data_IF_892285042393
#
_entry.id   IF_892285042393
#
_cell.length_a   1.000
_cell.length_b   1.000
_cell.length_c   1.000
_cell.angle_alpha   90.00
_cell.angle_beta   90.00
_cell.angle_gamma   90.00
#
_symmetry.space_group_name_H-M   'P 1'
#
loop_
_entity.id
_entity.type
_entity.pdbx_description
1 polymer ?
#
# COMPACT_ATOMS: atom_id res chain seq x y z
N UNK A 1 -21.47 -12.51 30.80
CA UNK A 1 -20.94 -11.13 29.68
C UNK A 1 -21.79 -10.21 29.33
N UNK A 2 -20.91 -9.05 29.55
CA UNK A 2 -21.89 -7.58 28.79
C UNK A 2 -23.12 -7.79 27.36
N UNK A 3 -24.12 -7.45 27.42
CA UNK A 3 -24.91 -7.87 26.77
C UNK A 3 -24.32 -7.27 25.44
N UNK A 4 -23.67 -6.08 25.20
CA UNK A 4 -22.65 -5.51 24.10
C UNK A 4 -21.35 -6.51 23.93
N UNK A 5 -21.06 -7.48 24.56
CA UNK A 5 -20.42 -8.25 23.75
C UNK A 5 -20.30 -9.56 23.57
N UNK A 6 -21.91 -9.92 23.30
CA UNK A 6 -22.90 -10.60 22.95
C UNK A 6 -23.20 -10.27 21.47
N UNK A 7 -23.46 -8.72 21.52
CA UNK A 7 -24.12 -8.39 19.96
C UNK A 7 -22.42 -8.34 19.17
N UNK A 8 -21.91 -8.07 19.61
CA UNK A 8 -20.17 -8.03 19.02
C UNK A 8 -20.30 -9.37 18.68
N UNK A 9 -20.13 -10.26 19.14
CA UNK A 9 -19.98 -11.97 18.57
C UNK A 9 -21.00 -12.52 17.67
N UNK A 10 -22.05 -11.76 17.92
CA UNK A 10 -23.12 -12.42 17.00
C UNK A 10 -22.71 -11.67 15.70
N UNK A 11 -22.23 -10.48 15.74
CA UNK A 11 -22.13 -9.48 14.55
C UNK A 11 -20.68 -10.17 13.60
N UNK A 12 -20.26 -10.15 14.52
CA UNK A 12 -18.58 -10.81 13.77
C UNK A 12 -18.99 -11.82 13.46
N UNK A 13 -19.57 -12.94 13.78
CA UNK A 13 -19.65 -14.51 13.49
C UNK A 13 -20.64 -14.15 12.01
N UNK A 14 -21.54 -13.56 12.09
CA UNK A 14 -22.34 -13.05 10.98
C UNK A 14 -21.43 -12.71 9.40
N UNK A 15 -20.49 -12.03 9.90
CA UNK A 15 -19.66 -11.16 8.91
C UNK A 15 -18.52 -12.33 8.14
N UNK A 16 -18.03 -13.18 9.90
CA UNK A 16 -17.10 -14.43 9.12
C UNK A 16 -17.87 -15.11 8.56
N UNK A 17 -19.08 -15.77 8.42
CA UNK A 17 -20.01 -16.11 7.76
C UNK A 17 -20.17 -15.81 5.88
N UNK A 18 -20.40 -14.75 5.87
CA UNK A 18 -20.95 -14.09 4.81
C UNK A 18 -19.63 -13.59 4.23
N UNK A 19 -18.58 -12.91 4.55
CA UNK A 19 -17.59 -12.46 3.58
C UNK A 19 -17.46 -13.21 3.06
N UNK A 20 -16.50 -12.60 1.63
CA UNK A 20 -15.36 -13.60 0.78
C UNK A 20 -14.02 -14.17 1.29
N UNK A 21 -13.57 -15.11 0.92
CA UNK A 21 -12.36 -15.76 0.73
C UNK A 21 -11.57 -15.43 0.04
N UNK A 22 -11.55 -14.44 -0.99
CA UNK A 22 -11.35 -14.55 -2.33
C UNK A 22 -10.50 -16.28 -2.69
N UNK A 23 -10.86 -17.07 -1.98
CA UNK A 23 -10.99 -18.01 -2.97
C UNK A 23 -9.26 -19.07 -1.82
N UNK A 24 -8.93 -18.36 -0.62
CA UNK A 24 -7.91 -18.78 -0.06
C UNK A 24 -8.60 -19.54 1.27
N UNK A 25 -7.75 -20.48 1.91
CA UNK A 25 -7.56 -21.63 2.77
C UNK A 25 -8.51 -20.84 4.04
N UNK A 26 -9.57 -21.22 4.92
CA UNK A 26 -9.91 -20.62 5.80
C UNK A 26 -8.70 -21.22 6.93
N UNK A 27 -8.25 -20.11 7.92
CA UNK A 27 -8.94 -18.93 8.36
C UNK A 27 -8.29 -17.92 7.27
N UNK A 28 -8.97 -17.13 7.13
CA UNK A 28 -8.53 -15.81 6.27
C UNK A 28 -8.78 -14.63 7.05
N UNK A 29 -7.72 -13.60 7.14
CA UNK A 29 -7.73 -12.12 7.48
C UNK A 29 -6.70 -11.53 6.58
N UNK A 30 -7.83 -9.89 6.71
CA UNK A 30 -7.39 -8.92 6.12
C UNK A 30 -6.13 -8.06 6.33
N UNK A 31 -5.15 -7.53 5.10
CA UNK A 31 -4.13 -6.50 5.29
C UNK A 31 -4.13 -5.71 4.53
N UNK A 32 -3.30 -4.23 5.02
CA UNK A 32 -3.89 -3.34 4.04
C UNK A 32 -2.46 -3.60 3.02
N UNK A 33 -2.33 -3.46 1.56
CA UNK A 33 -1.84 -4.26 0.46
C UNK A 33 -1.39 -2.65 -0.38
N UNK A 34 0.02 -1.96 -0.34
CA UNK A 34 0.02 -1.13 -2.03
C UNK A 34 0.71 -1.77 -2.92
N UNK A 35 1.20 -1.05 -3.61
CA UNK A 35 2.44 -1.14 -5.05
C UNK A 35 3.43 -0.20 -4.68
N UNK A 36 4.99 -0.45 -4.21
CA UNK A 36 5.65 0.72 -4.15
C UNK A 36 7.08 0.19 -4.86
N UNK A 37 7.20 1.63 -5.45
CA UNK A 37 8.33 1.69 -6.56
C UNK A 37 9.68 1.21 -5.97
N UNK A 38 10.70 -0.05 -6.09
CA UNK A 38 11.69 -0.28 -5.96
C UNK A 38 12.74 -0.34 -6.92
N UNK A 39 13.84 0.37 -6.61
CA UNK A 39 15.25 0.24 -7.31
C UNK A 39 15.54 -0.72 -7.68
N UNK A 40 15.47 -0.96 -8.71
CA UNK A 40 16.50 -2.60 -9.23
C UNK A 40 17.21 -2.40 -9.99
N UNK A 41 18.03 -3.61 -10.69
CA UNK A 41 19.33 -3.19 -11.79
C UNK A 41 18.18 -3.28 -13.35
N UNK A 42 19.00 -2.89 -14.08
CA UNK A 42 18.56 -1.87 -15.56
C UNK A 42 18.14 -3.35 -16.30
N UNK A 43 18.48 -4.62 -16.14
CA UNK A 43 18.03 -5.61 -16.71
C UNK A 43 16.29 -6.16 -15.84
N UNK A 44 16.18 -5.37 -14.89
CA UNK A 44 14.36 -6.01 -13.92
C UNK A 44 13.85 -5.11 -14.19
N UNK A 45 14.17 -3.72 -14.21
CA UNK A 45 13.31 -2.37 -14.07
C UNK A 45 11.56 -2.56 -15.33
N UNK A 46 10.84 -2.40 -14.79
CA UNK A 46 10.02 -2.24 -15.67
C UNK A 46 9.54 -0.58 -16.05
N UNK A 47 9.58 0.26 -15.04
CA UNK A 47 9.73 1.17 -14.76
C UNK A 47 11.11 2.20 -14.66
N UNK A 48 11.11 3.76 -14.81
CA UNK A 48 12.13 4.82 -15.03
C UNK A 48 12.24 5.62 -13.36
N UNK A 49 12.49 5.67 -12.55
CA UNK A 49 12.77 6.84 -11.61
C UNK A 49 13.43 7.87 -12.03
N UNK A 50 13.17 9.10 -11.75
CA UNK A 50 13.78 10.10 -11.78
C UNK A 50 13.74 11.26 -11.11
N UNK A 51 14.50 11.44 -10.40
CA UNK A 51 15.04 11.61 -8.94
C UNK A 51 15.52 12.66 -8.77
N UNK A 52 15.77 14.11 -8.12
CA UNK A 52 16.42 15.17 -7.32
C UNK A 52 16.41 15.15 -5.46
N UNK A 53 17.26 14.79 -5.41
CA UNK A 53 18.07 14.70 -3.49
C UNK A 53 18.62 15.90 -2.95
N UNK A 54 18.37 17.07 -3.58
CA UNK A 54 18.86 18.30 -2.34
C UNK A 54 18.63 18.65 -1.18
N UNK A 55 18.78 17.63 -0.11
CA UNK A 55 17.82 18.03 1.23
C UNK A 55 16.72 16.84 1.38
N UNK A 56 15.63 17.19 0.43
CA UNK A 56 14.54 16.26 0.20
C UNK A 56 14.53 15.65 -0.83
N UNK A 57 13.41 14.10 -0.53
CA UNK A 57 13.73 13.41 -1.95
C UNK A 57 12.71 13.67 -2.56
N UNK A 58 12.69 14.37 -3.76
CA UNK A 58 11.63 14.51 -4.72
C UNK A 58 11.62 13.37 -6.36
N UNK A 59 10.52 13.08 -6.60
CA UNK A 59 10.62 11.81 -7.84
C UNK A 59 9.24 12.51 -8.70
N UNK A 60 9.64 12.76 -10.48
CA UNK A 60 9.27 13.18 -11.07
C UNK A 60 8.29 12.29 -11.90
N UNK A 61 6.89 12.19 -12.10
CA UNK A 61 6.85 11.47 -12.98
C UNK A 61 6.16 12.12 -14.45
N UNK A 62 6.20 13.31 -14.73
CA UNK A 62 6.19 14.39 -15.94
C UNK A 62 6.78 15.35 -15.84
N UNK A 63 7.44 15.87 -17.19
CA UNK A 63 7.95 16.86 -17.77
C UNK A 63 7.37 18.01 -17.06
N UNK A 64 6.58 18.52 -16.90
CA UNK A 64 5.49 19.56 -16.35
C UNK A 64 5.96 19.81 -15.35
N UNK A 65 5.97 18.76 -14.08
CA UNK A 65 6.26 18.59 -12.59
C UNK A 65 8.38 18.90 -12.86
N UNK A 66 8.80 18.34 -13.71
CA UNK A 66 10.28 19.04 -13.32
C UNK A 66 10.77 19.87 -13.79
N UNK A 67 9.66 20.89 -14.62
CA UNK A 67 10.28 22.10 -15.39
C UNK A 67 9.26 23.30 -14.49
N UNK A 68 8.32 22.99 -13.68
CA UNK A 68 7.53 23.84 -12.49
C UNK A 68 8.55 23.92 -11.72
N UNK A 69 9.31 22.95 -11.14
CA UNK A 69 10.19 22.67 -9.96
C UNK A 69 11.87 23.30 -10.41
N UNK A 70 12.39 23.57 -11.76
CA UNK A 70 13.26 24.19 -11.58
C UNK A 70 12.99 25.69 -12.25
N UNK A 71 11.98 25.95 -12.53
CA UNK A 71 11.28 27.35 -12.62
C UNK A 71 11.69 28.39 -13.31
N UNK A 72 13.16 28.76 -12.99
CA UNK A 72 13.77 29.90 -13.58
C UNK A 72 15.61 28.97 -13.14
N UNK A 73 16.40 29.68 -14.13
CA UNK A 73 17.66 29.72 -13.99
C UNK A 73 18.30 28.75 -14.43
N UNK A 74 19.39 28.33 -15.06
CA UNK A 74 20.41 27.52 -16.51
C UNK A 74 19.90 26.65 -16.29
N UNK A 75 19.80 25.60 -15.52
CA UNK A 75 18.84 24.41 -15.78
C UNK A 75 17.43 24.15 -16.36
N UNK A 76 16.50 24.91 -16.06
CA UNK A 76 15.55 25.46 -16.92
C UNK A 76 15.69 25.83 -18.15
N UNK A 77 17.06 26.74 -18.37
CA UNK A 77 16.57 27.29 -19.89
C UNK A 77 17.47 26.00 -20.65
N UNK A 78 17.55 25.48 -20.16
CA UNK A 78 18.81 24.10 -21.22
C UNK A 78 17.43 22.86 -21.40
N UNK A 79 16.12 22.63 -20.13
CA UNK A 79 15.14 21.52 -20.31
C UNK A 79 14.39 21.60 -21.21
N UNK A 80 13.93 23.10 -21.18
CA UNK A 80 12.81 23.75 -21.23
C UNK A 80 11.83 23.36 -22.74
N UNK A 81 12.51 22.88 -23.46
CA UNK A 81 12.35 22.91 -25.18
C UNK A 81 12.35 21.23 -25.33
N UNK A 82 12.65 20.53 -24.26
CA UNK A 82 12.52 19.00 -24.34
C UNK A 82 11.44 18.64 -24.17
N UNK A 83 11.03 16.82 -25.25
CA UNK A 83 9.77 16.66 -25.38
C UNK A 83 9.41 15.38 -24.57
N UNK A 84 10.59 14.66 -23.92
CA UNK A 84 10.03 13.88 -22.99
C UNK A 84 11.10 14.54 -21.79
N UNK A 85 10.23 13.45 -20.55
CA UNK A 85 11.21 13.96 -18.93
C UNK A 85 12.65 13.02 -19.35
N UNK A 86 12.87 11.76 -19.89
CA UNK A 86 14.05 11.33 -20.58
C UNK A 86 15.37 12.41 -20.82
N UNK A 87 14.59 12.98 -21.95
CA UNK A 87 15.67 13.84 -22.78
C UNK A 87 16.49 15.03 -21.84
N UNK A 88 14.98 15.66 -20.83
CA UNK A 88 15.32 16.73 -19.45
C UNK A 88 16.49 15.58 -18.36
N UNK A 89 15.87 14.68 -18.24
CA UNK A 89 17.17 13.86 -17.40
C UNK A 89 18.68 13.74 -17.84
N UNK A 90 18.89 13.51 -19.72
CA UNK A 90 19.98 13.30 -19.62
C UNK A 90 20.85 14.60 -20.09
N UNK A 91 20.04 15.90 -20.08
CA UNK A 91 21.02 16.78 -19.78
C UNK A 91 21.66 17.13 -18.78
N UNK A 92 20.68 17.15 -17.68
CA UNK A 92 21.07 17.29 -16.05
C UNK A 92 21.73 16.63 -15.84
N UNK A 93 21.78 15.28 -16.14
CA UNK A 93 22.71 14.33 -15.47
C UNK A 93 23.73 14.86 -15.97
N UNK A 94 24.32 14.76 -17.32
CA UNK A 94 25.80 15.68 -18.24
C UNK A 94 26.41 16.99 -17.44
N UNK A 95 25.04 18.20 -17.62
CA UNK A 95 25.54 19.19 -17.03
C UNK A 95 25.58 20.11 -16.49
N UNK A 96 24.88 19.15 -15.48
CA UNK A 96 24.14 20.09 -14.54
C UNK A 96 24.68 18.94 -13.00
N UNK A 97 24.89 17.98 -13.03
CA UNK A 97 24.89 17.38 -12.08
C UNK A 97 26.25 17.12 -11.32
N UNK A 98 27.14 17.77 -11.00
CA UNK A 98 28.37 18.36 -10.32
C UNK A 98 27.99 17.77 -8.99
N UNK A 99 26.96 18.17 -8.39
CA UNK A 99 26.63 17.61 -6.49
C UNK A 99 26.31 16.41 -6.46
N UNK A 100 25.63 15.82 -7.98
CA UNK A 100 25.02 14.50 -7.83
C UNK A 100 23.39 14.78 -7.07
N UNK A 101 23.11 15.33 -7.41
CA UNK A 101 21.26 16.19 -6.87
C UNK A 101 20.15 15.22 -7.99
N UNK A 102 21.03 15.00 -9.29
CA UNK A 102 20.11 14.40 -10.27
C UNK A 102 20.04 13.09 -10.55
N UNK A 103 19.67 12.13 -10.29
CA UNK A 103 19.69 10.47 -10.26
C UNK A 103 18.32 10.01 -11.29
N UNK A 104 18.76 8.84 -12.10
CA UNK A 104 17.55 8.13 -12.75
C UNK A 104 18.15 6.22 -12.69
N UNK A 105 17.06 5.79 -11.85
CA UNK A 105 17.38 4.32 -11.86
C UNK A 105 15.70 3.46 -12.47
N UNK A 106 16.22 2.27 -12.00
CA UNK A 106 15.51 1.34 -12.90
C UNK A 106 14.94 1.09 -11.74
N UNK A 107 13.43 0.47 -11.64
CA UNK A 107 12.45 0.25 -10.77
C UNK A 107 11.81 -0.66 -11.13
N UNK A 108 11.03 -1.34 -10.29
CA UNK A 108 10.12 -1.98 -10.50
C UNK A 108 8.90 -2.14 -9.36
N UNK A 109 7.70 -2.10 -9.67
CA UNK A 109 6.19 -2.06 -8.71
C UNK A 109 6.57 -3.74 -7.74
N UNK A 110 6.28 -3.56 -6.09
CA UNK A 110 6.32 -4.62 -5.65
C UNK A 110 5.36 -4.30 -4.03
N UNK A 111 4.77 -5.36 -4.54
CA UNK A 111 3.62 -5.10 -3.76
C UNK A 111 3.98 -5.12 -2.23
N UNK A 112 3.92 -4.20 -1.17
CA UNK A 112 4.03 -4.50 -0.23
C UNK A 112 2.74 -4.14 0.79
N UNK A 113 2.81 -4.94 2.24
CA UNK A 113 1.91 -4.99 3.19
C UNK A 113 2.03 -3.56 4.54
N UNK A 114 1.54 -3.09 4.44
CA UNK A 114 1.73 -2.07 5.20
C UNK A 114 1.48 -2.88 6.81
N UNK A 115 2.74 -2.02 7.17
CA UNK A 115 2.78 -2.33 8.96
C UNK A 115 1.39 -2.31 9.73
N UNK A 116 1.26 -3.12 10.58
CA UNK A 116 0.25 -3.10 11.53
C UNK A 116 -1.02 -2.82 11.18
N UNK A 117 -1.43 -3.57 10.07
CA UNK A 117 -2.85 -3.42 9.75
C UNK A 117 -2.72 -4.92 9.12
N UNK A 118 -3.84 -5.43 10.36
CA UNK A 118 -4.44 -6.90 10.67
C UNK A 118 -5.77 -6.96 10.63
N UNK A 119 -6.68 -7.36 9.93
CA UNK A 119 -8.05 -7.09 10.11
C UNK A 119 -8.68 -8.15 10.28
N UNK A 120 -9.48 -8.72 11.33
CA UNK A 120 -10.55 -9.92 11.36
C UNK A 120 -11.37 -9.98 10.00
N UNK A 121 -12.16 -8.73 9.40
CA UNK A 121 -13.12 -8.70 8.65
C UNK A 121 -12.55 -7.88 7.70
N UNK A 122 -13.40 -8.16 5.91
CA UNK A 122 -12.81 -7.74 5.12
C UNK A 122 -13.44 -5.92 5.13
N UNK A 123 -14.84 -5.97 5.85
CA UNK A 123 -15.50 -4.67 6.06
C UNK A 123 -14.86 -3.62 6.93
N UNK A 124 -13.73 -4.43 7.81
CA UNK A 124 -13.25 -3.36 8.50
C UNK A 124 -12.14 -2.87 8.08
N UNK A 125 -10.94 -3.97 6.95
CA UNK A 125 -10.40 -3.38 6.61
C UNK A 125 -10.22 -2.31 5.39
N UNK A 126 -11.73 -2.23 4.60
CA UNK A 126 -12.40 -1.44 3.65
C UNK A 126 -12.41 -0.42 4.90
N UNK A 127 -13.27 -0.42 5.65
CA UNK A 127 -13.86 1.08 6.64
C UNK A 127 -12.02 1.65 6.75
N UNK A 128 -10.94 1.18 7.28
CA UNK A 128 -9.93 1.45 7.52
C UNK A 128 -8.83 2.21 6.35
N UNK A 129 -9.08 1.52 4.97
CA UNK A 129 -8.38 2.75 4.26
C UNK A 129 -9.24 3.77 3.76
N UNK A 130 -10.67 3.95 3.87
CA UNK A 130 -11.38 4.75 3.56
C UNK A 130 -11.35 6.34 4.69
N UNK A 131 -10.92 5.47 5.76
CA UNK A 131 -10.70 6.72 7.03
C UNK A 131 -9.27 7.35 7.14
N UNK A 132 -8.39 6.60 6.24
CA UNK A 132 -6.93 6.82 6.58
C UNK A 132 -6.28 6.70 5.01
N UNK A 133 -7.24 7.20 4.32
CA UNK A 133 -6.76 7.34 2.32
C UNK A 133 -5.45 8.38 2.69
N UNK A 134 -5.45 9.47 3.37
CA UNK A 134 -4.63 10.42 2.92
C UNK A 134 -3.02 9.76 3.49
N UNK A 135 -3.00 8.08 4.26
CA UNK A 135 -1.87 7.48 4.45
C UNK A 135 -1.21 7.03 3.64
N UNK A 136 -2.27 6.83 2.68
CA UNK A 136 -1.79 5.40 0.93
C UNK A 136 -1.79 6.15 -0.01
N UNK A 137 -0.52 5.52 -0.61
CA UNK A 137 -1.08 6.09 -2.21
C UNK A 137 -2.24 5.17 -3.23
N UNK A 138 -2.09 6.04 -4.38
CA UNK A 138 -3.42 5.44 -4.96
C UNK A 138 -3.73 4.08 -5.43
N UNK A 139 -2.89 3.02 -5.25
CA UNK A 139 -2.74 1.37 -5.20
C UNK A 139 -2.93 0.95 -4.35
N UNK A 140 -3.83 1.81 -3.03
CA UNK A 140 -3.76 1.09 -1.83
C UNK A 140 -5.24 0.02 -2.40
N UNK A 141 -4.93 -1.24 -1.86
CA UNK A 141 -6.06 -1.91 -1.47
C UNK A 141 -6.25 -3.30 -0.08
N UNK A 142 -7.18 -3.68 -0.18
CA UNK A 142 -7.14 -5.01 1.36
C UNK A 142 -6.68 -6.03 0.27
N UNK A 143 -5.67 -7.18 0.87
CA UNK A 143 -5.70 -8.08 0.76
C UNK A 143 -5.85 -9.27 1.89
N UNK A 144 -6.49 -10.20 0.88
CA UNK A 144 -6.93 -11.54 1.98
C UNK A 144 -5.69 -12.17 2.20
N UNK A 145 -4.87 -12.71 3.36
CA UNK A 145 -4.41 -13.93 3.82
C UNK A 145 -4.71 -14.64 4.60
N UNK A 146 -4.11 -16.02 4.77
CA UNK A 146 -4.56 -17.20 5.18
C UNK A 146 -3.69 -17.37 6.79
N UNK A 147 -4.03 -18.23 7.79
CA UNK A 147 -3.42 -18.66 8.62
C UNK A 147 -3.46 -20.50 8.95
N UNK A 148 -3.92 -20.99 8.11
CA UNK A 148 -4.08 -22.84 8.18
C UNK A 148 -3.09 -23.25 8.42
N UNK A 149 -1.79 -23.03 8.59
CA UNK A 149 -0.91 -23.75 9.23
C UNK A 149 -0.65 -23.39 10.62
N UNK A 150 -1.99 -22.68 11.37
CA UNK A 150 -1.99 -22.45 12.59
C UNK A 150 -2.75 -23.29 13.29
N UNK A 151 -2.77 -24.66 13.84
CA UNK A 151 -3.71 -25.09 14.54
C UNK A 151 -4.67 -24.52 15.25
N UNK A 152 -3.82 -23.49 15.94
CA UNK A 152 -4.55 -22.61 17.28
C UNK A 152 -5.69 -21.48 16.78
N UNK A 153 -5.24 -21.25 15.71
CA UNK A 153 -5.74 -19.96 14.84
C UNK A 153 -7.44 -20.82 14.15
N UNK A 154 -6.81 -21.80 13.48
CA UNK A 154 -7.82 -22.63 12.88
C UNK A 154 -9.00 -22.82 14.16
N UNK A 155 -8.42 -23.26 15.33
CA UNK A 155 -9.83 -23.86 16.00
C UNK A 155 -10.18 -22.30 16.86
N UNK A 156 -9.64 -21.28 17.00
CA UNK A 156 -10.20 -19.95 16.87
C UNK A 156 -11.86 -19.69 15.90
N UNK A 157 -11.03 -20.07 14.85
CA UNK A 157 -11.88 -19.34 13.81
C UNK A 157 -13.03 -20.19 13.95
N UNK A 158 -12.87 -21.75 13.70
CA UNK A 158 -14.28 -22.51 14.07
C UNK A 158 -15.10 -22.43 14.85
N UNK A 159 -14.49 -21.83 16.30
CA UNK A 159 -15.22 -21.53 17.38
C UNK A 159 -16.50 -20.21 16.99
N UNK A 160 -15.15 -19.16 16.98
CA UNK A 160 -16.25 -17.55 16.11
C UNK A 160 -17.43 -18.21 15.29
N UNK A 161 -16.76 -18.95 14.06
CA UNK A 161 -17.92 -19.34 12.96
C UNK A 161 -19.28 -20.02 13.52
N UNK A 162 -18.87 -21.29 14.20
CA UNK A 162 -20.10 -22.14 14.29
C UNK A 162 -20.43 -22.02 16.51
N UNK A 163 -19.80 -21.46 17.14
CA UNK A 163 -20.54 -21.61 18.41
C UNK A 163 -21.78 -21.18 18.86
N UNK A 164 -22.96 -20.84 19.31
CA UNK A 164 -23.87 -20.28 19.77
C UNK A 164 -23.85 -19.66 20.81
N UNK A 165 -23.41 -18.34 20.35
CA UNK A 165 -23.65 -16.84 21.64
C UNK A 165 -24.98 -16.50 21.97
N UNK A 166 -26.20 -17.13 21.53
CA UNK A 166 -26.94 -16.83 22.35
C UNK A 166 -27.14 -17.67 23.68
N UNK A 167 -27.28 -18.43 24.15
CA UNK A 167 -26.39 -18.96 25.16
C UNK A 167 -26.06 -18.71 26.52
N UNK A 168 -24.94 -17.40 25.96
CA UNK A 168 -24.16 -16.89 26.70
C UNK A 168 -25.19 -16.14 27.70
N UNK A 169 -24.98 -15.71 28.93
CA UNK A 169 -25.87 -15.27 30.17
C UNK A 169 -24.98 -13.81 30.06
N UNK A 170 -25.89 -12.82 30.31
CA UNK A 170 -25.63 -11.30 30.35
C UNK A 170 -25.56 -11.60 31.87
N UNK A 171 -24.63 -10.65 32.50
CA UNK A 171 -24.29 -10.55 33.65
C UNK A 171 -25.51 -9.33 34.16
N UNK A 172 -25.53 -9.67 35.08
CA UNK A 172 -26.35 -8.41 36.36
C UNK A 172 -25.67 -7.60 36.73
#
# INVERSE_FOLDING_TARGET
MKKEDITFLNELQQELNTQSNCGNASPVFWVIRQYEKQITDSDFGEETLYIHSDGDYLEFEKLDELLEFLSEGSEFDAVKDCETLDDAFDILLNDFNEDNYFARYSATKVAVVKQDTFFITHKEALEHIKKNRRHYNSTVHTYAMTAWRSRVVERLWDILRTADFSMLKEEK
#
